data_IF_331317731016
#
_entry.id   IF_331317731016
#
_cell.length_a   1.000
_cell.length_b   1.000
_cell.length_c   1.000
_cell.angle_alpha   90.00
_cell.angle_beta   90.00
_cell.angle_gamma   90.00
#
_symmetry.space_group_name_H-M   'P 1'
#
loop_
_entity.id
_entity.type
_entity.pdbx_description
1 polymer ?
#
# COMPACT_ATOMS: atom_id res chain seq x y z
N UNK A 1 9.21 0.18 10.64
CA UNK A 1 8.00 1.02 10.31
C UNK A 1 7.34 1.12 12.04
N UNK A 2 7.02 -0.04 12.27
CA UNK A 2 6.42 -0.50 13.03
C UNK A 2 7.25 0.44 14.66
N UNK A 3 8.23 0.07 15.16
CA UNK A 3 9.00 0.76 15.76
C UNK A 3 8.68 2.38 16.06
N UNK A 4 8.91 3.08 14.90
CA UNK A 4 8.91 4.51 15.11
C UNK A 4 7.13 4.79 15.35
N UNK A 5 6.39 4.45 15.38
CA UNK A 5 4.80 4.26 15.50
C UNK A 5 4.96 4.67 17.21
N UNK A 6 5.60 3.27 17.71
CA UNK A 6 5.28 3.09 19.06
C UNK A 6 6.34 4.15 20.12
N UNK A 7 7.87 4.24 19.50
CA UNK A 7 8.38 5.24 19.94
C UNK A 7 7.39 6.30 19.78
N UNK A 8 7.15 7.20 19.21
CA UNK A 8 5.93 8.40 19.22
C UNK A 8 4.92 8.22 19.91
N UNK A 9 4.71 7.21 20.11
CA UNK A 9 3.02 6.58 20.99
C UNK A 9 3.44 6.36 22.63
N UNK A 10 4.80 6.24 22.72
CA UNK A 10 5.57 6.43 24.44
C UNK A 10 5.89 7.70 24.79
N UNK A 11 6.62 8.49 23.63
CA UNK A 11 7.46 9.70 23.87
C UNK A 11 6.23 10.96 24.19
N UNK A 12 5.73 11.15 23.30
CA UNK A 12 4.15 11.59 23.69
C UNK A 12 3.03 11.16 24.33
N UNK A 13 2.76 12.64 25.32
CA UNK A 13 1.79 11.81 25.86
C UNK A 13 0.04 12.29 24.97
N UNK A 14 -0.96 11.57 25.59
CA UNK A 14 -1.94 11.78 24.61
C UNK A 14 -2.62 13.06 24.82
N UNK A 15 -3.06 13.56 23.24
CA UNK A 15 -3.48 14.97 22.90
C UNK A 15 -2.80 15.41 21.73
N UNK A 16 -2.60 16.63 21.72
CA UNK A 16 -2.50 17.19 20.24
C UNK A 16 -1.21 17.23 19.86
N UNK A 17 -0.41 16.84 20.91
CA UNK A 17 1.22 16.70 20.44
C UNK A 17 1.71 15.71 19.72
N UNK A 18 1.16 14.57 20.11
CA UNK A 18 1.18 13.28 19.80
C UNK A 18 0.42 13.26 18.19
N UNK A 19 -0.71 13.74 18.07
CA UNK A 19 -1.38 13.98 16.80
C UNK A 19 -0.33 14.67 15.93
N UNK A 20 0.05 16.01 16.40
CA UNK A 20 1.19 16.62 15.80
C UNK A 20 2.63 15.71 14.79
N UNK A 21 3.14 14.95 16.15
CA UNK A 21 4.08 13.90 15.86
C UNK A 21 3.46 13.08 14.65
N UNK A 22 2.53 12.23 14.91
CA UNK A 22 2.05 11.08 13.68
C UNK A 22 2.20 12.00 12.96
N UNK A 23 1.84 12.99 12.32
CA UNK A 23 1.48 14.40 11.10
C UNK A 23 2.88 14.50 10.28
N UNK A 24 3.89 14.86 11.37
CA UNK A 24 5.06 14.92 11.00
C UNK A 24 5.82 14.20 10.69
N UNK A 25 5.11 12.83 11.24
CA UNK A 25 5.91 10.88 10.79
C UNK A 25 5.12 10.87 9.40
N UNK A 26 4.06 11.24 8.99
CA UNK A 26 3.05 10.90 7.72
C UNK A 26 4.14 12.00 6.76
N UNK A 27 4.36 13.33 7.16
CA UNK A 27 5.05 13.62 6.69
C UNK A 27 6.13 13.33 5.62
N UNK A 28 7.01 12.92 6.79
CA UNK A 28 8.39 12.17 6.32
C UNK A 28 8.27 11.16 5.67
N UNK A 29 6.83 9.82 5.81
CA UNK A 29 6.80 8.76 5.21
C UNK A 29 6.50 10.13 3.24
N UNK A 30 5.90 11.02 3.12
CA UNK A 30 5.66 11.57 2.24
C UNK A 30 6.73 12.30 1.40
N UNK A 31 7.76 12.64 2.38
CA UNK A 31 8.86 12.96 1.58
C UNK A 31 9.57 12.02 1.18
N UNK A 32 9.78 11.02 1.81
CA UNK A 32 10.37 9.51 1.00
C UNK A 32 9.76 8.92 0.03
N UNK A 33 8.84 9.05 -0.29
CA UNK A 33 7.72 8.56 -1.52
C UNK A 33 8.16 9.68 -2.81
N UNK A 34 8.15 10.94 -2.58
CA UNK A 34 8.71 11.82 -3.35
C UNK A 34 9.96 11.70 -3.69
N UNK A 35 10.60 11.87 -2.70
CA UNK A 35 12.30 12.08 -2.77
C UNK A 35 12.86 10.32 -3.37
N UNK A 36 12.17 9.35 -3.67
CA UNK A 36 12.95 7.89 -3.67
C UNK A 36 12.71 7.53 -5.12
N UNK A 37 11.66 7.91 -6.04
CA UNK A 37 11.42 7.71 -7.42
C UNK A 37 12.56 8.98 -8.01
N UNK A 38 12.66 9.73 -7.60
CA UNK A 38 13.08 11.43 -8.21
C UNK A 38 14.66 10.77 -8.18
N UNK A 39 15.15 10.75 -6.89
CA UNK A 39 16.59 10.08 -6.57
C UNK A 39 17.09 8.88 -7.32
N UNK A 40 16.06 7.55 -7.21
CA UNK A 40 16.25 6.56 -8.42
C UNK A 40 16.62 6.67 -9.55
N UNK A 41 15.17 7.86 -10.39
CA UNK A 41 15.55 7.97 -11.34
C UNK A 41 16.81 8.85 -11.78
N UNK A 42 17.17 9.30 -10.99
CA UNK A 42 18.28 10.50 -11.80
C UNK A 42 19.78 9.41 -11.10
N UNK A 43 19.82 8.37 -10.50
CA UNK A 43 20.48 7.52 -9.92
C UNK A 43 20.89 6.36 -11.39
N UNK A 44 19.37 6.10 -12.01
CA UNK A 44 19.30 4.86 -13.31
C UNK A 44 19.53 5.75 -14.19
N UNK A 45 19.52 6.69 -14.59
CA UNK A 45 20.31 8.13 -15.48
C UNK A 45 21.69 8.23 -15.89
N UNK A 46 22.76 8.45 -14.61
CA UNK A 46 23.75 8.38 -14.61
C UNK A 46 24.78 7.38 -13.79
N UNK A 47 24.03 6.35 -13.55
CA UNK A 47 24.71 5.23 -12.93
C UNK A 47 24.66 3.70 -12.62
N UNK A 48 25.01 2.62 -13.02
CA UNK A 48 24.50 1.85 -12.92
C UNK A 48 23.58 0.81 -11.89
N UNK A 49 22.25 0.24 -12.06
CA UNK A 49 21.60 -0.04 -11.54
C UNK A 49 21.64 -0.41 -9.97
N UNK A 50 22.67 -0.84 -9.30
CA UNK A 50 23.17 -1.42 -8.60
C UNK A 50 23.29 -0.02 -7.22
N UNK A 51 23.29 1.25 -7.94
CA UNK A 51 23.51 2.21 -6.99
C UNK A 51 22.45 2.78 -6.39
N UNK A 52 20.98 2.50 -7.25
CA UNK A 52 19.86 2.69 -6.21
C UNK A 52 19.59 2.06 -4.51
N UNK A 53 20.22 0.77 -4.77
CA UNK A 53 20.58 0.39 -3.67
C UNK A 53 21.60 0.35 -2.72
N UNK A 54 22.66 1.04 -2.77
CA UNK A 54 23.75 1.60 -2.34
C UNK A 54 23.24 3.02 -1.88
N UNK A 55 22.81 3.70 -1.99
CA UNK A 55 21.55 5.09 -1.67
C UNK A 55 21.74 4.54 -0.04
N UNK A 56 21.14 3.54 0.17
CA UNK A 56 20.09 2.96 1.39
C UNK A 56 21.36 2.81 2.49
N UNK A 57 22.89 2.77 2.21
CA UNK A 57 23.49 2.32 3.25
C UNK A 57 24.25 3.78 3.80
N UNK A 58 24.36 4.82 3.51
CA UNK A 58 24.82 5.91 3.79
C UNK A 58 23.55 6.64 5.23
N UNK A 59 21.76 6.62 4.28
CA UNK A 59 20.60 6.47 4.88
C UNK A 59 20.61 5.76 6.47
N UNK A 60 21.03 4.29 6.16
CA UNK A 60 20.95 3.73 7.03
C UNK A 60 21.38 3.64 8.22
N UNK A 61 23.26 4.03 7.55
CA UNK A 61 24.19 4.30 8.84
C UNK A 61 23.97 5.72 9.68
N UNK A 62 23.27 5.90 8.96
CA UNK A 62 22.67 8.02 9.81
C UNK A 62 21.54 7.58 10.80
N UNK A 63 20.61 6.45 9.81
CA UNK A 63 19.46 6.76 10.61
C UNK A 63 19.92 5.82 11.80
N UNK A 64 21.00 4.63 11.72
CA UNK A 64 21.49 3.92 13.35
C UNK A 64 21.98 4.70 14.24
N UNK A 65 22.60 5.63 14.13
CA UNK A 65 23.24 6.57 14.82
C UNK A 65 22.29 7.75 14.82
N UNK A 66 21.36 8.14 14.72
CA UNK A 66 20.29 9.14 15.20
C UNK A 66 19.37 8.25 16.16
N UNK A 67 19.44 7.00 15.83
CA UNK A 67 18.36 6.24 16.66
C UNK A 67 19.35 6.11 18.15
N UNK A 68 20.52 5.36 18.09
CA UNK A 68 21.52 5.45 19.25
C UNK A 68 21.19 6.57 19.97
N UNK A 69 21.59 7.39 19.35
CA UNK A 69 21.75 8.84 19.91
C UNK A 69 20.45 9.38 20.86
N UNK A 70 19.19 9.67 19.89
CA UNK A 70 18.07 10.35 20.55
C UNK A 70 17.25 9.56 20.73
N UNK A 71 16.94 7.82 20.58
CA UNK A 71 15.79 7.38 20.93
C UNK A 71 15.98 6.63 22.37
N UNK A 72 15.28 7.00 23.52
CA UNK A 72 15.08 6.70 25.10
C UNK A 72 15.59 5.21 24.84
N UNK A 73 15.83 4.61 25.77
CA UNK A 73 16.15 2.92 26.04
C UNK A 73 14.60 2.87 26.28
N UNK A 74 13.39 1.45 25.64
CA UNK A 74 12.32 1.55 26.22
C UNK A 74 12.15 -0.12 26.46
N UNK A 75 12.08 -0.61 27.30
CA UNK A 75 11.76 -2.15 27.27
C UNK A 75 10.88 -1.96 27.89
N UNK A 76 9.91 -3.25 27.18
CA UNK A 76 8.49 -3.61 27.86
C UNK A 76 8.64 -4.67 29.61
N UNK A 77 8.49 -4.21 30.46
CA UNK A 77 8.82 -5.03 31.60
C UNK A 77 8.50 -6.39 31.51
N UNK A 78 7.93 -7.65 30.75
CA UNK A 78 7.71 -8.59 30.09
C UNK A 78 7.80 -8.37 28.42
N UNK A 79 8.71 -9.15 28.18
CA UNK A 79 9.30 -9.41 26.90
C UNK A 79 8.59 -10.47 26.81
N UNK A 80 7.50 -11.03 26.26
CA UNK A 80 6.99 -12.13 25.54
C UNK A 80 8.11 -12.93 24.92
N UNK A 81 8.44 -14.44 24.67
CA UNK A 81 8.81 -15.14 24.30
C UNK A 81 7.88 -15.25 23.16
N UNK A 82 9.42 -15.42 21.68
CA UNK A 82 9.22 -15.30 20.20
C UNK A 82 8.15 -16.54 19.73
N UNK A 83 7.32 -16.17 19.19
CA UNK A 83 6.08 -17.29 18.61
C UNK A 83 6.71 -17.69 17.19
N UNK A 84 7.93 -18.37 17.23
CA UNK A 84 8.26 -19.08 15.74
C UNK A 84 7.10 -19.73 14.79
N UNK A 85 6.35 -20.20 15.46
CA UNK A 85 5.24 -21.01 14.82
C UNK A 85 4.54 -20.16 14.07
N UNK A 86 3.97 -18.88 15.25
CA UNK A 86 2.78 -18.52 14.79
C UNK A 86 3.27 -17.20 13.43
N UNK A 87 4.64 -16.91 13.62
CA UNK A 87 5.37 -16.16 12.73
C UNK A 87 5.38 -16.97 10.89
N UNK A 88 6.08 -18.23 10.99
CA UNK A 88 5.84 -19.26 10.05
C UNK A 88 4.62 -19.78 9.77
N UNK A 89 3.52 -19.95 10.44
CA UNK A 89 2.20 -19.72 9.36
C UNK A 89 1.89 -18.38 8.92
N UNK A 90 1.99 -17.53 9.54
CA UNK A 90 1.46 -16.13 9.19
C UNK A 90 2.16 -16.03 7.26
N UNK A 91 3.55 -16.06 7.51
CA UNK A 91 4.34 -15.88 6.49
C UNK A 91 3.99 -16.76 5.31
N UNK A 92 4.05 -18.14 5.49
CA UNK A 92 3.52 -18.85 4.35
C UNK A 92 2.32 -19.09 4.13
N UNK A 93 1.18 -18.86 4.74
CA UNK A 93 -0.35 -18.48 4.61
C UNK A 93 -0.68 -17.57 3.61
N UNK A 94 0.12 -15.86 3.86
CA UNK A 94 0.02 -15.12 3.21
C UNK A 94 0.71 -15.09 1.62
N UNK A 95 2.31 -15.73 1.89
CA UNK A 95 3.04 -16.31 0.68
C UNK A 95 2.24 -17.23 -0.08
N UNK A 96 1.14 -18.18 0.24
CA UNK A 96 0.88 -19.37 -0.49
C UNK A 96 -0.78 -17.88 -1.18
N UNK A 97 -1.26 -17.48 -0.26
CA UNK A 97 -2.28 -16.30 -0.92
C UNK A 97 -1.89 -15.25 -2.45
N UNK A 98 -1.24 -14.62 -2.09
CA UNK A 98 -0.18 -13.88 -3.01
C UNK A 98 0.29 -14.45 -4.12
N UNK A 99 1.37 -15.94 -4.01
CA UNK A 99 1.45 -16.57 -4.83
C UNK A 99 0.65 -17.00 -5.93
N UNK A 100 -0.74 -17.38 -5.46
CA UNK A 100 -1.70 -18.19 -6.28
C UNK A 100 -2.57 -16.62 -6.75
N UNK A 101 -2.75 -15.09 -6.52
CA UNK A 101 -2.88 -14.42 -7.14
C UNK A 101 -1.83 -13.70 -8.20
N UNK A 102 -1.29 -13.67 -8.47
CA UNK A 102 0.69 -13.80 -9.07
C UNK A 102 0.51 -14.74 -10.41
N UNK A 103 0.69 -16.11 -9.86
CA UNK A 103 0.42 -16.60 -10.54
C UNK A 103 -0.93 -17.62 -11.96
N UNK A 104 -1.75 -16.43 -11.18
CA UNK A 104 -3.57 -17.02 -11.93
C UNK A 104 -3.47 -16.88 -13.09
N UNK A 105 -2.61 -15.93 -13.67
CA UNK A 105 -3.45 -15.17 -15.13
C UNK A 105 -2.41 -16.24 -16.22
N UNK A 106 -0.75 -16.47 -15.11
CA UNK A 106 -0.25 -17.59 -16.38
C UNK A 106 -0.89 -18.87 -16.54
N UNK A 107 -1.01 -19.18 -15.05
CA UNK A 107 -1.35 -21.36 -15.28
C UNK A 107 -2.66 -21.10 -15.07
N UNK A 108 -3.68 -20.36 -15.49
CA UNK A 108 -5.13 -20.50 -15.38
C UNK A 108 -5.92 -20.61 -13.93
N UNK A 109 -6.51 -19.48 -13.57
CA UNK A 109 -7.47 -19.66 -12.10
C UNK A 109 -8.04 -20.67 -11.46
N UNK A 110 -8.22 -21.59 -12.55
CA UNK A 110 -8.90 -22.85 -12.15
C UNK A 110 -7.58 -24.00 -12.18
N UNK A 111 -6.72 -23.66 -12.38
CA UNK A 111 -5.52 -24.73 -12.47
C UNK A 111 -5.11 -25.23 -10.89
N UNK A 112 -5.07 -26.44 -11.02
CA UNK A 112 -4.94 -27.59 -9.74
C UNK A 112 -3.94 -26.93 -8.79
N UNK A 113 -2.94 -26.24 -9.33
CA UNK A 113 -1.82 -26.00 -8.29
C UNK A 113 -2.01 -24.18 -8.17
N UNK A 114 -3.06 -23.35 -8.62
CA UNK A 114 -3.90 -22.19 -7.84
C UNK A 114 -4.38 -22.40 -7.30
N UNK A 115 -5.26 -23.16 -7.20
CA UNK A 115 -6.88 -23.48 -6.29
C UNK A 115 -5.63 -24.32 -5.12
N UNK A 116 -4.86 -25.09 -4.98
CA UNK A 116 -4.13 -25.46 -3.83
C UNK A 116 -3.62 -25.15 -3.20
N UNK A 117 -3.37 -23.68 -3.99
CA UNK A 117 -2.09 -22.57 -3.49
C UNK A 117 -3.00 -21.51 -2.51
N UNK A 118 -4.21 -21.14 -3.05
CA UNK A 118 -5.23 -20.99 -2.30
C UNK A 118 -5.82 -21.72 -0.86
N UNK A 119 -5.88 -23.05 -1.23
CA UNK A 119 -6.52 -24.09 0.01
C UNK A 119 -5.56 -23.71 1.07
N UNK A 120 -4.52 -23.78 0.58
CA UNK A 120 -3.39 -24.11 1.70
C UNK A 120 -3.11 -22.91 2.57
N UNK A 121 -3.24 -21.65 1.45
CA UNK A 121 -3.32 -20.26 2.43
C UNK A 121 -4.31 -20.00 2.94
N UNK A 122 -5.73 -20.69 2.90
CA UNK A 122 -6.96 -20.67 3.97
C UNK A 122 -6.36 -21.28 5.05
N UNK A 123 -6.09 -22.61 4.95
CA UNK A 123 -5.59 -23.83 5.97
C UNK A 123 -4.73 -23.42 6.56
N UNK A 124 -3.57 -22.46 6.44
CA UNK A 124 -2.66 -22.01 7.15
C UNK A 124 -2.96 -20.52 8.12
N UNK A 125 -4.34 -19.96 7.56
CA UNK A 125 -4.10 -18.81 7.53
C UNK A 125 -5.54 -19.50 8.81
N UNK A 126 -6.27 -20.19 9.06
CA UNK A 126 -7.22 -20.49 10.20
C UNK A 126 -6.41 -21.48 11.15
N UNK A 127 -5.63 -22.30 10.38
CA UNK A 127 -4.21 -22.61 11.34
C UNK A 127 -3.31 -21.73 12.56
N UNK A 128 -3.14 -20.54 11.49
CA UNK A 128 -2.48 -19.33 12.99
C UNK A 128 -3.60 -18.86 13.77
N UNK A 129 -4.74 -18.76 13.25
CA UNK A 129 -5.53 -18.25 14.17
C UNK A 129 -6.08 -19.06 15.35
N UNK A 130 -5.98 -20.51 14.80
CA UNK A 130 -6.11 -21.73 16.17
C UNK A 130 -4.72 -21.27 17.08
N UNK A 131 -3.74 -21.07 16.25
CA UNK A 131 -2.88 -21.11 16.87
C UNK A 131 -2.23 -20.26 17.77
N UNK A 132 -2.77 -18.99 17.62
CA UNK A 132 -2.73 -17.76 18.18
C UNK A 132 -3.63 -18.03 19.81
N UNK A 133 -4.89 -18.76 19.61
CA UNK A 133 -5.68 -19.05 20.36
C UNK A 133 -5.33 -19.67 21.98
N UNK A 134 -4.15 -20.63 21.85
CA UNK A 134 -3.59 -22.02 22.13
C UNK A 134 -2.23 -21.57 22.73
N UNK A 135 -1.48 -20.44 22.26
CA UNK A 135 -0.21 -19.70 22.37
C UNK A 135 0.19 -19.46 23.37
N UNK A 136 1.21 -19.67 24.49
CA UNK A 136 0.90 -19.04 25.52
C UNK A 136 1.88 -17.51 25.71
N UNK A 137 2.64 -17.43 24.78
CA UNK A 137 2.86 -15.81 24.26
C UNK A 137 2.45 -15.94 22.70
N UNK A 138 1.61 -15.04 22.45
CA UNK A 138 0.85 -15.37 21.04
C UNK A 138 1.67 -14.19 20.20
N UNK A 139 2.22 -13.82 19.07
CA UNK A 139 2.58 -12.73 18.44
C UNK A 139 1.98 -11.84 18.43
N UNK A 140 0.49 -12.17 18.14
CA UNK A 140 -0.91 -11.75 17.62
C UNK A 140 -1.95 -11.10 18.62
N UNK A 141 -2.55 -11.21 20.25
CA UNK A 141 -3.23 -11.67 20.88
C UNK A 141 -4.78 -11.13 20.26
N UNK A 142 -5.42 -12.22 19.94
CA UNK A 142 -6.55 -11.66 19.16
C UNK A 142 -7.68 -11.00 20.29
N UNK A 143 -7.54 -10.87 21.31
CA UNK A 143 -7.93 -9.85 22.43
C UNK A 143 -7.85 -8.43 21.51
N UNK A 144 -6.55 -7.98 21.26
CA UNK A 144 -6.91 -6.44 20.66
C UNK A 144 -7.54 -5.98 19.90
N UNK A 145 -8.06 -6.89 18.92
CA UNK A 145 -9.00 -6.67 18.10
C UNK A 145 -10.86 -6.43 18.59
N UNK A 146 -10.53 -6.65 19.72
CA UNK A 146 -12.01 -6.68 20.55
C UNK A 146 -12.36 -4.87 20.40
N UNK A 147 -10.81 -4.51 20.46
CA UNK A 147 -10.89 -2.78 20.20
C UNK A 147 -11.37 -2.40 18.53
N UNK A 148 -12.46 -1.58 18.54
CA UNK A 148 -13.03 -1.68 17.54
C UNK A 148 -12.16 -0.59 16.41
N UNK A 149 -11.70 -0.10 17.45
CA UNK A 149 -10.90 1.40 16.17
C UNK A 149 -9.84 1.05 15.74
N UNK A 150 -9.17 -0.25 16.82
CA UNK A 150 -8.24 -0.55 15.91
C UNK A 150 -8.43 -2.03 14.84
N UNK A 151 -9.71 -2.86 15.03
CA UNK A 151 -10.11 -3.78 14.13
C UNK A 151 -10.55 -2.89 12.27
N UNK A 152 -11.12 -2.14 13.03
CA UNK A 152 -11.82 -0.56 11.79
C UNK A 152 -10.39 -0.13 10.80
N UNK A 153 -9.72 0.66 12.04
CA UNK A 153 -8.19 1.25 11.70
C UNK A 153 -7.57 0.16 11.01
N UNK A 154 -7.27 -0.67 11.41
CA UNK A 154 -6.32 -1.80 10.16
C UNK A 154 -6.44 -1.99 8.75
N UNK A 155 -8.20 -2.73 9.05
CA UNK A 155 -9.17 -2.76 7.69
C UNK A 155 -8.83 -1.73 7.05
N UNK A 156 -9.36 -0.03 7.34
CA UNK A 156 -9.42 0.58 6.57
C UNK A 156 -8.15 1.15 5.74
N UNK A 157 -6.66 0.84 6.86
CA UNK A 157 -5.03 1.10 5.96
C UNK A 157 -4.99 0.51 4.94
N UNK A 158 -5.35 -1.37 5.88
CA UNK A 158 -4.75 -2.55 4.34
C UNK A 158 -5.36 -1.47 2.96
N UNK A 159 -7.29 -1.51 2.86
CA UNK A 159 -7.37 -0.97 1.93
C UNK A 159 -7.30 0.30 1.22
N UNK A 160 -6.46 1.08 2.32
CA UNK A 160 -6.66 2.14 1.49
C UNK A 160 -4.79 2.01 0.95
N UNK A 161 -3.81 1.34 1.34
CA UNK A 161 -2.32 0.76 1.32
C UNK A 161 -2.66 0.08 -0.12
N UNK A 162 -3.51 -1.08 -0.46
CA UNK A 162 -3.93 -1.79 -1.56
C UNK A 162 -4.15 -0.79 -3.03
N UNK A 163 -5.18 0.46 -2.62
CA UNK A 163 -5.34 1.13 -3.51
C UNK A 163 -3.72 2.20 -3.81
N UNK A 164 -3.54 2.82 -2.77
CA UNK A 164 -2.20 3.51 -3.03
C UNK A 164 -0.89 2.51 -3.92
N UNK A 165 -0.51 1.68 -3.42
CA UNK A 165 0.17 0.70 -3.74
C UNK A 165 0.65 0.18 -5.36
N UNK A 166 -0.84 -0.01 -5.42
CA UNK A 166 -1.53 -0.90 -6.56
C UNK A 166 -1.48 0.37 -7.72
N UNK A 167 -2.29 1.39 -7.06
CA UNK A 167 -2.48 2.13 -8.79
C UNK A 167 -0.99 2.74 -8.81
N UNK A 168 0.00 3.40 -7.84
CA UNK A 168 1.12 3.61 -8.28
C UNK A 168 1.90 2.70 -9.41
N UNK A 169 1.49 1.19 -8.94
CA UNK A 169 2.43 -0.08 -9.76
C UNK A 169 1.72 0.29 -11.03
N UNK A 170 1.28 0.27 -11.11
CA UNK A 170 0.39 0.65 -12.70
C UNK A 170 0.56 2.06 -13.26
N UNK A 171 0.02 2.86 -12.89
CA UNK A 171 0.47 4.47 -13.00
C UNK A 171 2.38 4.44 -13.44
N UNK A 172 2.54 3.76 -13.02
CA UNK A 172 4.55 4.25 -13.09
C UNK A 172 5.04 3.14 -14.81
N UNK A 173 4.03 2.10 -14.69
CA UNK A 173 4.40 1.61 -15.69
C UNK A 173 3.76 2.31 -16.95
N UNK A 174 2.44 2.98 -16.83
CA UNK A 174 1.80 3.66 -17.77
C UNK A 174 2.75 4.66 -18.13
N UNK A 175 3.17 5.34 -17.05
CA UNK A 175 4.17 6.91 -17.65
C UNK A 175 5.00 5.79 -17.88
N UNK A 176 6.07 5.23 -18.14
CA UNK A 176 7.45 5.00 -19.05
C UNK A 176 6.82 4.32 -20.21
N UNK A 177 5.59 3.38 -20.07
CA UNK A 177 5.95 2.88 -21.20
C UNK A 177 4.37 2.83 -22.20
N UNK A 178 3.80 3.78 -22.06
CA UNK A 178 2.34 4.42 -22.65
C UNK A 178 3.06 5.73 -23.08
N UNK A 179 3.43 6.24 -21.87
CA UNK A 179 3.59 7.76 -22.13
C UNK A 179 5.21 8.20 -22.60
N UNK A 180 5.84 7.15 -22.54
CA UNK A 180 7.51 7.54 -22.96
C UNK A 180 8.31 7.72 -21.89
N UNK A 181 8.01 8.16 -20.61
CA UNK A 181 8.84 8.65 -19.82
C UNK A 181 9.87 8.10 -19.39
N UNK A 182 11.35 8.62 -19.70
CA UNK A 182 12.26 8.74 -18.44
C UNK A 182 12.14 7.56 -17.17
N UNK A 183 12.88 7.38 -16.97
CA UNK A 183 12.78 6.82 -15.31
C UNK A 183 13.07 8.18 -14.10
N UNK A 184 14.00 9.01 -14.18
CA UNK A 184 13.60 10.27 -13.71
C UNK A 184 12.33 11.47 -13.82
N UNK A 185 12.19 11.46 -15.17
CA UNK A 185 10.48 12.25 -15.61
C UNK A 185 9.35 11.62 -15.11
N UNK A 186 9.27 9.60 -14.47
CA UNK A 186 8.55 9.31 -14.07
C UNK A 186 8.43 9.92 -12.69
N UNK A 187 9.31 9.86 -11.91
CA UNK A 187 9.09 10.38 -10.61
C UNK A 187 8.84 11.79 -10.46
N UNK A 188 9.27 12.90 -11.43
CA UNK A 188 9.12 14.29 -11.28
C UNK A 188 7.11 14.21 -11.39
N UNK A 189 7.03 13.42 -12.04
CA UNK A 189 4.91 13.29 -12.43
C UNK A 189 4.73 12.61 -11.31
N UNK A 190 5.31 11.72 -10.39
CA UNK A 190 4.38 11.25 -9.06
C UNK A 190 5.03 11.78 -7.93
N UNK A 191 5.17 13.29 -8.30
CA UNK A 191 5.40 14.17 -7.02
C UNK A 191 4.16 15.19 -6.70
N UNK A 192 3.40 14.65 -7.40
CA UNK A 192 1.82 15.58 -7.37
C UNK A 192 1.42 15.10 -6.05
N UNK A 193 1.14 13.41 -6.25
CA UNK A 193 0.94 12.81 -5.42
C UNK A 193 1.72 12.89 -3.79
N UNK A 194 2.89 12.83 -3.80
CA UNK A 194 3.82 13.36 -2.62
C UNK A 194 3.48 14.14 -2.32
N UNK A 195 3.33 15.02 -2.70
CA UNK A 195 3.21 16.81 -2.00
C UNK A 195 2.04 16.72 -1.62
N UNK A 196 0.80 15.97 -1.93
CA UNK A 196 -0.57 16.06 -1.66
C UNK A 196 -0.12 15.49 -0.83
N UNK A 197 0.05 13.95 0.03
CA UNK A 197 0.52 13.11 0.99
C UNK A 197 1.03 13.81 2.40
N UNK A 198 1.69 14.75 1.78
CA UNK A 198 2.70 15.50 2.78
C UNK A 198 1.86 16.70 3.47
N UNK A 199 1.19 17.42 2.85
CA UNK A 199 -0.16 18.61 3.36
C UNK A 199 -1.14 17.49 3.69
N UNK A 200 -1.51 16.51 3.26
CA UNK A 200 -2.54 15.85 4.00
C UNK A 200 -2.60 15.20 5.19
N UNK A 201 -1.49 14.62 5.19
CA UNK A 201 -0.80 13.96 6.71
C UNK A 201 -1.59 14.52 8.05
N UNK A 202 -0.59 15.52 8.05
CA UNK A 202 -0.50 17.28 9.16
C UNK A 202 -1.96 17.71 9.10
N UNK A 203 -2.80 17.70 7.62
CA UNK A 203 -4.36 18.05 7.59
C UNK A 203 -5.02 17.25 8.23
N UNK A 204 -4.89 15.95 7.93
CA UNK A 204 -5.74 15.20 8.56
C UNK A 204 -5.67 14.81 10.31
N UNK A 205 -3.84 14.98 10.72
CA UNK A 205 -4.16 15.16 12.18
C UNK A 205 -4.78 16.08 12.51
N UNK A 206 -4.92 17.33 12.14
CA UNK A 206 -5.99 18.59 12.64
C UNK A 206 -7.46 18.01 12.67
N UNK A 207 -7.50 17.85 11.78
CA UNK A 207 -9.38 16.94 11.29
C UNK A 207 -9.70 16.09 12.56
N UNK A 208 -9.07 14.85 12.10
CA UNK A 208 -9.49 13.93 13.10
C UNK A 208 -9.81 14.24 14.67
N UNK A 209 -8.91 14.93 14.96
CA UNK A 209 -9.93 15.00 16.28
C UNK A 209 -11.33 15.72 16.78
N UNK A 210 -11.22 16.52 15.40
CA UNK A 210 -12.52 17.38 15.36
C UNK A 210 -13.59 16.50 14.52
N UNK A 211 -13.17 15.62 13.42
CA UNK A 211 -14.49 15.13 12.82
C UNK A 211 -14.49 13.29 13.16
N UNK A 212 -13.67 12.97 13.48
CA UNK A 212 -13.02 11.46 13.92
C UNK A 212 -12.82 11.13 12.82
N UNK A 213 -12.00 9.54 13.15
CA UNK A 213 -11.58 8.88 12.23
C UNK A 213 -12.71 8.48 11.21
N UNK A 214 -13.80 7.79 11.48
CA UNK A 214 -14.43 7.46 10.39
C UNK A 214 -15.55 8.72 9.25
N UNK A 215 -15.21 10.09 9.93
CA UNK A 215 -15.20 10.88 8.26
C UNK A 215 -13.92 10.91 7.57
N UNK A 216 -13.01 11.68 8.28
CA UNK A 216 -11.96 11.69 7.54
C UNK A 216 -11.32 10.25 6.73
N UNK A 217 -10.82 9.21 7.28
CA UNK A 217 -10.92 7.82 6.50
C UNK A 217 -11.71 7.48 5.54
N UNK A 218 -13.33 7.86 5.77
CA UNK A 218 -13.80 8.01 4.27
C UNK A 218 -13.93 8.50 3.52
N UNK A 219 -13.57 10.04 3.71
CA UNK A 219 -13.32 10.79 2.63
C UNK A 219 -12.10 10.62 1.94
N UNK A 220 -10.78 9.76 2.95
CA UNK A 220 -9.53 9.46 2.03
C UNK A 220 -10.10 8.32 0.88
N UNK A 221 -10.68 7.35 1.77
CA UNK A 221 -10.93 6.39 1.27
C UNK A 221 -11.88 6.69 -0.29
N UNK A 222 -12.73 7.37 -0.71
CA UNK A 222 -13.35 7.76 -1.04
C UNK A 222 -12.37 8.87 -2.22
N UNK A 223 -11.26 9.52 -2.44
CA UNK A 223 -10.35 10.13 -2.98
C UNK A 223 -9.25 9.24 -3.41
N UNK A 224 -9.15 8.11 -3.18
CA UNK A 224 -8.31 6.90 -3.13
C UNK A 224 -9.07 5.98 -4.44
N UNK A 225 -10.39 6.04 -4.06
CA UNK A 225 -11.74 5.40 -5.05
C UNK A 225 -11.70 6.25 -6.26
N UNK A 226 -11.74 7.71 -6.19
CA UNK A 226 -11.73 8.48 -7.42
C UNK A 226 -10.44 9.09 -8.43
N UNK A 227 -9.47 8.97 -7.44
CA UNK A 227 -8.28 8.43 -7.77
C UNK A 227 -7.99 7.38 -9.07
N UNK A 228 -8.44 5.96 -8.81
CA UNK A 228 -8.07 5.14 -9.54
C UNK A 228 -9.39 5.20 -10.60
N UNK A 229 -10.73 5.45 -10.42
CA UNK A 229 -11.45 5.90 -11.47
C UNK A 229 -11.64 6.85 -12.17
N UNK A 230 -10.93 7.94 -12.14
CA UNK A 230 -9.69 8.57 -13.30
C UNK A 230 -9.28 7.63 -13.89
N UNK A 231 -7.98 7.05 -13.72
CA UNK A 231 -6.94 6.40 -14.71
C UNK A 231 -8.23 5.14 -14.79
N UNK A 232 -8.66 4.60 -14.50
CA UNK A 232 -9.40 3.38 -15.29
C UNK A 232 -10.16 3.44 -16.54
N UNK A 233 -10.46 5.51 -16.88
CA UNK A 233 -10.91 6.16 -17.72
C UNK A 233 -9.31 6.15 -18.65
N UNK A 234 -8.53 6.19 -18.54
CA UNK A 234 -7.11 6.70 -19.27
C UNK A 234 -7.59 6.23 -20.64
N UNK A 235 -7.18 6.87 -21.70
CA UNK A 235 -6.85 6.18 -23.00
C UNK A 235 -5.08 6.40 -23.51
N UNK A 236 -5.07 5.94 -24.15
CA UNK A 236 -3.50 5.83 -24.57
C UNK A 236 -3.31 7.17 -25.41
N UNK A 237 -4.28 7.92 -26.14
CA UNK A 237 -3.88 9.32 -26.80
C UNK A 237 -3.81 10.00 -25.46
N UNK A 238 -4.46 10.00 -24.30
CA UNK A 238 -4.30 11.26 -22.77
C UNK A 238 -3.05 11.48 -22.68
N UNK A 239 -2.87 12.69 -22.69
CA UNK A 239 -1.91 13.21 -21.70
C UNK A 239 -1.98 13.21 -20.19
N UNK A 240 -0.65 13.76 -19.74
CA UNK A 240 -0.59 13.74 -18.31
C UNK A 240 -1.19 13.91 -17.57
N UNK A 241 -2.49 15.29 -18.35
CA UNK A 241 -3.41 16.11 -17.27
C UNK A 241 -4.16 15.38 -16.16
N UNK A 242 -4.97 13.92 -17.38
CA UNK A 242 -5.85 12.91 -16.14
C UNK A 242 -4.80 12.49 -15.04
N UNK A 243 -3.94 12.25 -15.29
CA UNK A 243 -2.99 11.39 -14.36
C UNK A 243 -2.73 12.23 -13.36
N UNK A 244 -2.34 13.41 -13.12
CA UNK A 244 -2.18 14.70 -12.45
C UNK A 244 -3.17 14.49 -11.33
N UNK A 245 -4.41 14.62 -12.14
CA UNK A 245 -5.74 14.69 -11.44
C UNK A 245 -5.28 13.35 -10.30
N UNK A 246 -5.32 12.27 -10.95
CA UNK A 246 -5.32 11.30 -10.36
C UNK A 246 -3.88 10.91 -9.07
N UNK A 247 -3.25 11.49 -9.49
CA UNK A 247 -1.96 11.44 -8.28
C UNK A 247 -2.09 12.50 -7.60
N UNK A 248 -2.97 13.61 -7.46
CA UNK A 248 -3.28 14.45 -7.03
C UNK A 248 -4.14 13.67 -5.79
N UNK A 249 -5.50 13.08 -6.03
CA UNK A 249 -6.13 12.49 -5.43
C UNK A 249 -5.77 11.43 -4.87
N UNK A 250 -5.06 10.59 -4.87
CA UNK A 250 -4.38 9.60 -4.45
C UNK A 250 -3.13 9.90 -2.90
N UNK A 251 -2.82 10.94 -3.49
CA UNK A 251 -1.40 11.53 -2.53
C UNK A 251 -2.30 12.25 -1.12
N UNK A 252 -3.50 12.72 -1.27
CA UNK A 252 -4.76 13.29 -0.25
C UNK A 252 -5.54 11.89 0.38
N UNK A 253 -5.80 11.20 -0.44
CA UNK A 253 -6.58 9.67 -0.18
C UNK A 253 -5.75 8.97 1.18
N UNK A 254 -4.41 8.67 0.69
CA UNK A 254 -3.79 8.21 1.52
C UNK A 254 -3.13 8.77 2.81
N UNK A 255 -3.33 9.80 2.77
CA UNK A 255 -2.54 10.71 4.07
C UNK A 255 -3.43 11.42 5.13
N UNK A 256 -4.85 11.02 4.41
CA UNK A 256 -6.10 10.88 5.44
C UNK A 256 -6.56 9.83 5.56
N UNK A 257 -6.19 8.69 5.17
CA UNK A 257 -6.52 7.24 5.74
C UNK A 257 -5.37 7.28 6.66
N UNK A 258 -3.98 7.08 5.89
CA UNK A 258 -2.83 6.59 7.13
C UNK A 258 -3.43 7.52 8.40
N UNK A 259 -3.11 9.05 8.49
CA UNK A 259 -2.97 9.47 9.57
C UNK A 259 -4.14 9.23 10.37
N UNK A 260 -5.49 9.34 9.90
CA UNK A 260 -6.49 9.31 10.62
C UNK A 260 -6.82 7.55 11.85
N UNK A 261 -6.35 6.51 10.76
CA UNK A 261 -6.40 5.49 11.46
C UNK A 261 -5.04 5.13 12.07
N UNK A 262 -4.10 5.59 12.03
CA UNK A 262 -3.09 5.47 12.76
C UNK A 262 -3.25 6.31 14.03
N UNK A 263 -3.48 7.44 14.19
CA UNK A 263 -4.10 7.90 15.17
C UNK A 263 -4.70 7.31 16.27
N UNK A 264 -5.97 7.21 15.61
CA UNK A 264 -7.12 6.31 16.05
C UNK A 264 -6.92 4.83 17.03
N UNK A 265 -5.71 4.08 16.26
CA UNK A 265 -5.03 2.56 16.74
C UNK A 265 -4.19 3.17 17.73
N UNK A 266 -3.18 4.25 18.07
CA UNK A 266 -2.46 4.20 18.99
C UNK A 266 -3.19 5.02 20.44
N UNK A 267 -4.59 6.14 19.69
CA UNK A 267 -5.10 6.28 20.90
C UNK A 267 -6.24 5.27 21.27
N UNK A 268 -6.38 4.29 20.56
CA UNK A 268 -7.77 3.40 21.51
C UNK A 268 -7.03 2.52 22.67
N UNK A 269 -5.84 2.31 22.53
CA UNK A 269 -4.73 1.27 22.96
C UNK A 269 -4.52 1.36 24.30
N UNK A 270 -4.13 0.63 25.31
CA UNK A 270 -3.26 1.23 26.27
C UNK A 270 -1.62 0.86 26.11
N UNK A 271 -1.28 1.80 27.33
CA UNK A 271 0.38 1.54 26.69
C UNK A 271 1.34 0.91 26.50
N UNK A 272 0.82 -0.26 27.28
CA UNK A 272 1.29 -1.86 26.94
C UNK A 272 1.16 -2.52 25.94
N UNK A 273 0.03 -2.19 25.31
CA UNK A 273 -0.34 -2.56 23.82
C UNK A 273 -0.68 -1.74 22.31
N UNK A 274 0.69 -1.01 23.02
CA UNK A 274 1.01 -0.04 21.83
C UNK A 274 1.79 -0.17 20.99
N UNK A 275 3.02 -1.16 21.21
CA UNK A 275 3.63 -2.33 20.48
C UNK A 275 3.20 -3.38 19.00
N UNK A 276 2.09 -3.96 20.07
CA UNK A 276 1.36 -4.87 19.48
C UNK A 276 0.79 -3.92 18.32
N UNK A 277 -0.40 -2.71 18.78
CA UNK A 277 -1.15 -1.91 17.68
C UNK A 277 -0.24 -1.72 16.55
N UNK A 278 1.05 -0.67 16.93
CA UNK A 278 1.84 -0.75 16.03
C UNK A 278 2.18 -1.32 14.93
N UNK A 279 2.10 -2.97 15.07
CA UNK A 279 3.03 -3.58 14.23
C UNK A 279 2.13 -3.93 13.65
N UNK A 280 0.58 -4.43 14.29
CA UNK A 280 -1.00 -5.13 13.41
C UNK A 280 -1.14 -3.78 12.31
N UNK A 281 -0.87 -2.54 12.74
CA UNK A 281 -1.37 -1.00 11.66
C UNK A 281 -0.32 -1.64 10.56
N UNK A 282 0.99 -1.65 10.61
CA UNK A 282 2.56 -1.78 9.76
C UNK A 282 1.88 -3.17 9.23
N UNK A 283 1.75 -4.17 9.49
CA UNK A 283 1.69 -5.54 8.73
C UNK A 283 0.33 -5.02 8.01
N UNK A 284 -1.11 -4.49 8.36
CA UNK A 284 -2.08 -3.78 7.28
C UNK A 284 -1.52 -3.44 6.45
N UNK A 285 -0.69 -2.50 6.56
CA UNK A 285 0.01 -1.33 5.29
C UNK A 285 0.74 -2.26 4.77
N UNK A 286 1.40 -3.46 4.77
CA UNK A 286 2.51 -3.99 3.90
C UNK A 286 1.36 -4.84 2.97
N UNK A 287 0.38 -5.72 3.78
CA UNK A 287 -0.42 -7.17 3.26
C UNK A 287 -0.96 -6.26 2.11
N UNK A 288 -1.59 -5.02 2.58
CA UNK A 288 -2.87 -3.63 1.50
C UNK A 288 -2.08 -3.72 0.21
N UNK A 289 -0.57 -3.58 0.84
CA UNK A 289 0.16 -3.01 -0.24
C UNK A 289 0.73 -3.73 -1.61
N UNK A 290 1.29 -5.08 -0.56
CA UNK A 290 1.44 -6.51 -1.81
C UNK A 290 0.20 -7.05 -2.34
N UNK A 291 -1.15 -7.09 -1.53
CA UNK A 291 -2.60 -7.69 -2.43
C UNK A 291 -2.83 -6.70 -3.53
N UNK A 292 -2.54 -5.24 -3.11
CA UNK A 292 -2.86 -4.03 -4.40
C UNK A 292 -2.59 -4.69 -5.53
N UNK A 293 -0.66 -4.97 -5.20
CA UNK A 293 0.50 -5.12 -6.52
C UNK A 293 -0.05 -6.01 -6.65
N UNK A 294 -0.41 -7.36 -6.07
CA UNK A 294 -0.93 -8.54 -6.86
C UNK A 294 -2.04 -8.59 -7.51
N UNK A 295 -3.21 -8.17 -7.51
CA UNK A 295 -4.41 -8.33 -7.71
C UNK A 295 -4.86 -7.33 -8.85
N UNK A 296 -3.97 -5.74 -8.65
CA UNK A 296 -4.31 -5.31 -10.05
C UNK A 296 -3.46 -5.32 -11.16
N UNK A 297 -1.97 -6.01 -10.45
CA UNK A 297 -0.77 -6.47 -11.65
C UNK A 297 -1.72 -7.44 -12.42
N UNK A 298 -2.01 -8.27 -11.39
CA UNK A 298 -2.70 -9.74 -12.06
C UNK A 298 -3.99 -9.42 -13.24
N UNK A 299 -4.49 -8.84 -12.92
CA UNK A 299 -6.22 -8.13 -13.53
C UNK A 299 -5.36 -7.53 -14.66
N UNK A 300 -4.21 -6.50 -14.87
CA UNK A 300 -3.49 -5.97 -15.74
C UNK A 300 -2.96 -6.97 -16.88
N UNK A 301 -2.12 -7.74 -16.47
CA UNK A 301 -1.60 -8.61 -16.88
C UNK A 301 -2.23 -9.58 -17.97
N UNK A 302 -3.58 -10.01 -17.26
CA UNK A 302 -4.36 -11.24 -17.91
C UNK A 302 -5.36 -10.31 -18.98
N UNK A 303 -5.47 -9.26 -18.93
CA UNK A 303 -6.38 -8.69 -19.70
C UNK A 303 -5.05 -7.91 -21.03
N UNK A 304 -3.87 -7.86 -20.66
CA UNK A 304 -3.10 -6.88 -21.86
C UNK A 304 -2.64 -8.70 -22.23
N UNK A 305 -2.53 -9.92 -21.69
CA UNK A 305 -2.39 -10.70 -22.48
C UNK A 305 -3.30 -11.36 -24.04
N UNK A 306 -4.28 -11.07 -22.98
CA UNK A 306 -5.38 -11.48 -24.09
C UNK A 306 -5.68 -10.43 -24.97
N UNK A 307 -5.64 -9.17 -24.89
CA UNK A 307 -5.22 -8.24 -26.06
C UNK A 307 -4.21 -8.30 -27.41
N UNK A 308 -3.06 -9.12 -26.63
CA UNK A 308 -2.39 -9.25 -27.51
C UNK A 308 -1.92 -10.62 -28.61
N UNK A 309 -3.22 -11.26 -28.34
CA UNK A 309 -3.86 -12.71 -28.87
C UNK A 309 -4.35 -12.16 -30.02
N UNK A 310 -5.55 -10.96 -29.88
CA UNK A 310 -6.03 -10.65 -30.81
C UNK A 310 -5.61 -9.92 -32.05
N UNK A 311 -4.11 -9.31 -31.57
CA UNK A 311 -3.43 -8.47 -32.59
C UNK A 311 -2.57 -9.39 -33.58
N UNK A 312 -3.23 -9.00 -35.26
CA UNK A 312 -2.16 -9.93 -36.66
C UNK A 312 -1.03 -9.15 -36.25
N UNK A 313 0.32 -10.31 -35.68
CA UNK A 313 1.41 -9.83 -35.37
C UNK A 313 2.36 -10.54 -36.60
N UNK A 314 3.30 -9.38 -37.19
CA UNK A 314 4.25 -10.02 -37.80
C UNK A 314 5.26 -10.97 -36.78
N UNK A 315 5.36 -10.79 -35.47
CA UNK A 315 6.19 -11.36 -35.19
C UNK A 315 6.20 -12.96 -34.72
N UNK A 316 6.84 -13.63 -34.96
CA UNK A 316 7.16 -15.25 -34.60
C UNK A 316 6.41 -15.67 -33.03
N UNK A 317 5.46 -16.81 -33.35
CA UNK A 317 4.79 -17.03 -31.97
C UNK A 317 5.52 -17.32 -30.96
N UNK A 318 6.91 -17.57 -31.34
CA UNK A 318 8.05 -18.00 -30.07
C UNK A 318 8.05 -16.54 -29.37
N UNK A 319 8.09 -15.59 -30.42
CA UNK A 319 8.77 -13.92 -29.79
C UNK A 319 7.27 -13.77 -29.23
N UNK A 320 6.46 -13.95 -29.55
CA UNK A 320 5.17 -13.40 -29.10
C UNK A 320 4.68 -13.62 -27.36
N UNK A 321 4.94 -14.61 -27.27
CA UNK A 321 5.20 -15.41 -25.78
C UNK A 321 6.10 -14.30 -24.35
N UNK A 322 7.01 -13.84 -25.35
CA UNK A 322 8.01 -12.79 -24.44
C UNK A 322 7.37 -11.88 -24.77
N UNK A 323 6.40 -11.15 -25.71
CA UNK A 323 6.04 -10.17 -25.65
C UNK A 323 4.71 -10.03 -24.60
N UNK A 324 4.09 -11.28 -24.61
CA UNK A 324 2.96 -10.97 -23.52
C UNK A 324 3.65 -11.20 -22.09
N UNK A 325 4.85 -11.49 -21.35
CA UNK A 325 5.40 -10.94 -19.97
C UNK A 325 5.03 -9.77 -19.65
N UNK A 326 5.90 -8.79 -20.38
CA UNK A 326 5.42 -7.36 -20.50
C UNK A 326 4.78 -6.41 -21.74
N UNK A 327 4.72 -5.11 -21.17
CA UNK A 327 4.66 -4.27 -22.10
C UNK A 327 6.25 -3.68 -22.77
N UNK A 328 6.98 -3.77 -21.79
CA UNK A 328 8.66 -3.18 -21.72
C UNK A 328 9.87 -4.03 -22.59
N UNK A 329 8.93 -5.84 -22.81
CA UNK A 329 9.82 -6.58 -23.55
C UNK A 329 8.75 -6.56 -25.21
N UNK A 330 7.54 -6.15 -24.99
CA UNK A 330 6.77 -6.07 -26.00
C UNK A 330 7.38 -4.48 -27.55
N UNK A 331 7.56 -3.62 -26.62
CA UNK A 331 8.48 -2.38 -27.02
C UNK A 331 9.56 -2.82 -27.18
N UNK A 332 10.42 -3.23 -26.41
CA UNK A 332 11.95 -3.88 -27.09
C UNK A 332 11.98 -4.93 -28.38
N UNK A 333 11.18 -5.78 -28.87
CA UNK A 333 10.74 -6.38 -29.96
C UNK A 333 10.32 -5.70 -31.06
N UNK A 334 9.11 -4.59 -30.66
CA UNK A 334 9.05 -3.62 -31.60
C UNK A 334 10.20 -3.02 -32.29
N UNK A 335 11.17 -2.37 -31.72
CA UNK A 335 12.38 -1.70 -32.02
C UNK A 335 13.38 -2.52 -33.01
N UNK A 336 12.82 -3.83 -32.43
CA UNK A 336 13.80 -4.80 -33.61
C UNK A 336 12.69 -5.04 -34.63
N UNK A 337 11.72 -4.82 -34.99
CA UNK A 337 11.06 -4.98 -36.01
C UNK A 337 11.21 -4.07 -37.32
N UNK A 338 11.47 -4.61 -38.85
CA UNK A 338 11.47 -3.21 -39.49
C UNK A 338 10.07 -2.43 -40.20
N UNK A 339 10.32 -1.35 -40.26
CA UNK A 339 9.14 -0.16 -40.82
C UNK A 339 7.97 0.09 -39.85
N UNK A 340 7.22 0.09 -40.76
CA UNK A 340 5.65 0.15 -40.28
C UNK A 340 5.28 -0.99 -39.09
N UNK A 341 6.05 -2.05 -39.95
CA UNK A 341 5.18 -3.10 -38.71
C UNK A 341 5.77 -2.85 -37.25
N UNK A 342 7.07 -2.56 -36.63
CA UNK A 342 7.43 -1.96 -35.29
C UNK A 342 6.20 -0.95 -34.73
N UNK A 343 5.83 -0.13 -35.49
CA UNK A 343 4.89 0.80 -35.00
C UNK A 343 3.83 0.50 -34.61
N UNK A 344 3.44 -0.18 -35.62
CA UNK A 344 2.18 -1.03 -35.53
C UNK A 344 2.19 -1.97 -34.10
N UNK A 345 3.17 -2.88 -33.74
CA UNK A 345 3.01 -3.76 -32.62
C UNK A 345 3.43 -3.12 -31.71
N UNK A 346 4.12 -1.85 -31.54
CA UNK A 346 4.21 -0.98 -30.15
C UNK A 346 2.74 -0.40 -30.31
N UNK A 347 2.07 0.02 -30.96
CA UNK A 347 0.68 1.09 -30.70
C UNK A 347 -0.21 0.05 -30.13
N UNK A 348 -0.42 -1.23 -30.73
CA UNK A 348 -1.22 -2.48 -30.17
C UNK A 348 -1.02 -3.01 -29.20
N UNK A 349 0.45 -3.00 -28.87
CA UNK A 349 1.09 -3.52 -27.32
C UNK A 349 0.61 -2.12 -26.35
N UNK A 350 0.89 -1.23 -26.58
CA UNK A 350 0.08 0.08 -25.83
C UNK A 350 -1.27 0.21 -25.42
N UNK A 351 -2.02 -0.26 -26.87
CA UNK A 351 -3.39 0.30 -26.30
C UNK A 351 -3.53 -1.19 -25.46
N UNK A 352 -3.79 -2.40 -25.63
CA UNK A 352 -3.89 -3.90 -24.73
C UNK A 352 -3.46 -3.51 -23.60
N UNK A 353 -2.42 -2.66 -23.05
CA UNK A 353 -2.32 -1.98 -21.89
C UNK A 353 -3.26 -1.11 -21.51
N UNK A 354 -3.51 -0.39 -21.67
CA UNK A 354 -4.32 0.27 -21.55
C UNK A 354 -5.60 -0.11 -21.80
N UNK A 355 -6.27 -1.37 -22.06
CA UNK A 355 -7.04 -1.92 -22.53
C UNK A 355 -7.20 -2.31 -20.44
N UNK A 356 -5.58 -3.09 -20.69
CA UNK A 356 -5.70 -3.61 -19.18
C UNK A 356 -5.61 -2.99 -17.97
N UNK A 357 -5.17 -1.75 -18.02
CA UNK A 357 -5.45 -0.25 -16.73
C UNK A 357 -6.74 -0.43 -16.38
N UNK A 358 -7.87 -0.34 -17.11
CA UNK A 358 -9.68 -0.75 -17.00
C UNK A 358 -10.12 -0.78 -15.99
N UNK A 359 -9.80 -2.33 -16.15
CA UNK A 359 -10.34 -3.29 -15.25
C UNK A 359 -9.62 -3.58 -13.65
N UNK A 360 -8.38 -3.54 -13.80
CA UNK A 360 -7.52 -3.24 -12.93
C UNK A 360 -7.82 -2.10 -11.89
N UNK A 361 -7.85 -0.78 -12.55
CA UNK A 361 -8.13 0.73 -11.85
C UNK A 361 -9.13 0.03 -11.06
N UNK A 362 -10.42 -0.38 -11.89
CA UNK A 362 -11.78 -0.56 -11.70
C UNK A 362 -11.87 -0.90 -10.40
N UNK A 363 -11.19 -2.20 -9.85
CA UNK A 363 -10.98 -3.17 -8.98
C UNK A 363 -10.38 -2.25 -8.05
N UNK A 364 -9.45 -1.17 -7.68
CA UNK A 364 -9.03 -0.83 -6.69
C UNK A 364 -10.14 0.48 -6.50
N UNK A 365 -11.02 1.05 -7.60
CA UNK A 365 -12.44 1.97 -7.01
C UNK A 365 -12.99 1.55 -6.48
N UNK A 366 -13.54 0.29 -6.80
CA UNK A 366 -14.73 -0.85 -6.09
C UNK A 366 -14.15 -1.31 -4.68
N UNK A 367 -12.83 -1.77 -4.47
CA UNK A 367 -12.19 -2.15 -2.67
C UNK A 367 -12.45 -0.65 -2.14
N UNK A 368 -12.01 0.24 -2.25
CA UNK A 368 -12.06 1.87 -2.01
C UNK A 368 -13.18 2.30 -1.49
N UNK A 369 -13.85 2.08 -2.67
CA UNK A 369 -15.68 2.72 -2.38
C UNK A 369 -16.05 1.77 -1.56
N UNK A 370 -16.28 0.44 -1.60
CA UNK A 370 -16.19 -1.05 -0.34
C UNK A 370 -15.47 -0.31 1.23
N UNK A 371 -14.44 0.44 1.12
CA UNK A 371 -13.67 1.01 2.35
C UNK A 371 -14.55 1.86 2.78
N UNK A 372 -15.26 3.31 2.06
CA UNK A 372 -15.96 4.31 2.29
C UNK A 372 -17.28 3.69 3.21
N UNK A 373 -18.18 2.96 2.46
CA UNK A 373 -18.91 1.60 3.18
C UNK A 373 -18.51 1.19 4.65
N UNK A 374 -17.42 0.69 4.69
CA UNK A 374 -16.77 0.03 5.61
C UNK A 374 -16.72 0.91 7.06
N UNK A 375 -16.20 2.18 6.43
CA UNK A 375 -15.19 3.71 7.18
C UNK A 375 -17.11 3.98 8.04
N UNK A 376 -17.82 3.95 7.41
CA UNK A 376 -19.17 4.59 7.81
C UNK A 376 -20.00 3.72 8.60
N UNK A 377 -19.72 2.36 8.17
CA UNK A 377 -20.44 1.44 9.55
C UNK A 377 -19.66 1.20 10.85
N UNK A 378 -18.41 1.14 10.43
CA UNK A 378 -17.76 0.20 11.50
C UNK A 378 -16.85 1.04 12.30
N UNK A 379 -16.69 2.32 11.93
CA UNK A 379 -15.97 3.14 12.66
C UNK A 379 -16.04 3.96 13.80
N UNK A 380 -15.77 4.05 14.68
CA UNK A 380 -16.18 4.87 15.66
C UNK A 380 -16.85 6.50 15.57
N UNK A 381 -17.96 6.74 15.94
CA UNK A 381 -18.35 8.07 15.49
C UNK A 381 -17.37 9.31 15.65
N UNK A 382 -16.95 9.16 17.50
CA UNK A 382 -15.48 9.71 18.08
C UNK A 382 -15.15 8.48 18.89
N UNK A 383 -13.27 8.81 19.36
CA UNK A 383 -12.85 8.06 19.88
C UNK A 383 -13.60 8.13 21.56
N UNK A 384 -13.77 6.84 22.02
CA UNK A 384 -14.49 6.46 23.53
C UNK A 384 -14.01 7.07 24.17
N UNK A 385 -15.31 8.04 25.00
CA UNK A 385 -15.07 8.54 25.82
C UNK A 385 -14.17 8.79 27.47
N UNK A 386 -13.04 9.15 27.10
CA UNK A 386 -12.63 8.89 28.52
C UNK A 386 -13.32 9.78 29.75
N UNK A 387 -15.04 9.77 29.56
CA UNK A 387 -15.84 9.90 31.01
C UNK A 387 -16.10 8.30 31.46
N UNK A 388 -15.00 8.26 32.58
CA UNK A 388 -15.15 6.81 33.57
C UNK A 388 -14.16 7.14 34.63
N UNK A 389 -13.70 8.23 35.04
CA UNK A 389 -13.39 8.66 36.48
C UNK A 389 -13.21 9.87 37.04
N UNK A 390 -14.50 10.25 36.92
CA UNK A 390 -13.98 11.35 38.27
C UNK A 390 -15.53 11.05 39.19
N UNK A 391 -15.52 10.14 39.83
CA UNK A 391 -15.89 10.32 41.30
C UNK A 391 -15.54 9.59 42.30
N UNK A 392 -14.54 9.59 42.85
CA UNK A 392 -14.04 9.88 44.04
C UNK A 392 -14.21 10.50 45.11
N UNK A 393 -15.53 10.91 45.30
CA UNK A 393 -16.49 11.78 46.56
C UNK A 393 -14.95 12.03 47.85
N UNK A 394 -14.73 13.13 47.89
CA UNK A 394 -14.18 13.49 49.35
C UNK A 394 -15.57 13.24 50.01
N UNK A 395 -14.85 12.36 51.32
CA UNK A 395 -16.12 11.95 52.43
C UNK A 395 -14.77 11.76 53.52
N UNK A 396 -14.61 12.65 54.52
CA UNK A 396 -14.25 12.98 55.78
C UNK A 396 -13.40 12.13 56.31
#
# INVERSE_FOLDING_TARGET
MPATLAVIGNVFPRGAERTKAIGIWSAAVGVGTVIGPMVGGWLLSHYWWGSVFLINLPIGIAGLIAAALLVPDSRAPESGRLDPAGALLSVVAVASVLWAVIEGPDRGWTSSAVLAAFAAGALLAVAFLAWQRRAASPMLPLRIFRHRALAAGDLLVLLGAFALIGTLFVAVQHFQFVLGYSPGQTGLRLGPAALALLVAGPLAGVLAPRLGMRIVAAVGLAMLSASSAVLATTEATDGYSRALVAMLLLGWGAGFVITATSDAIVGSLPETDLGVGSATNSAAIQLGAASGVAVMGSLLSDRYRGGLDDVPSPVPESLLDSAKESLGTALALAERLPGEAGTAFAEAARQAFVDGMGPAMSAGAGVTAAGVLLALLLAPLRGADTTGTTHQKDSS
#
